data_IF_586859176452
#
_entry.id   IF_586859176452
#
_cell.length_a   1.000
_cell.length_b   1.000
_cell.length_c   1.000
_cell.angle_alpha   90.00
_cell.angle_beta   90.00
_cell.angle_gamma   90.00
#
_symmetry.space_group_name_H-M   'P 1'
#
loop_
_entity.id
_entity.type
_entity.pdbx_description
1 polymer ?
#
# COMPACT_ATOMS: atom_id res chain seq x y z
N UNK A 1 50.24 59.01 12.15
CA UNK A 1 49.17 58.85 11.63
C UNK A 1 48.43 57.25 11.18
N UNK A 2 49.01 56.40 12.32
CA UNK A 2 49.03 54.88 12.03
C UNK A 2 48.58 54.00 13.23
N UNK A 3 48.47 54.74 14.32
CA UNK A 3 47.19 54.44 15.63
C UNK A 3 46.14 54.70 15.68
N UNK A 4 45.01 55.15 14.33
CA UNK A 4 43.81 55.15 14.62
C UNK A 4 43.08 53.32 13.74
N UNK A 5 43.78 52.83 13.04
CA UNK A 5 44.04 51.48 12.52
C UNK A 5 43.57 50.36 13.40
N UNK A 6 44.33 50.75 14.88
CA UNK A 6 43.86 49.34 15.43
C UNK A 6 42.65 49.08 16.40
N UNK A 7 41.42 50.30 16.59
CA UNK A 7 40.71 49.82 16.78
C UNK A 7 39.27 49.99 16.30
N UNK A 8 39.46 49.59 14.63
CA UNK A 8 38.69 48.65 14.19
C UNK A 8 38.61 47.28 14.47
N UNK A 9 39.00 46.76 15.46
CA UNK A 9 38.55 45.44 15.99
C UNK A 9 36.93 45.51 15.86
N UNK A 10 36.80 45.94 14.87
CA UNK A 10 35.29 45.05 14.36
C UNK A 10 34.95 43.93 14.86
N UNK A 11 35.07 43.77 16.37
CA UNK A 11 33.90 42.97 17.45
C UNK A 11 32.64 42.60 16.25
N UNK A 12 32.90 41.75 15.50
CA UNK A 12 32.06 40.99 14.78
C UNK A 12 31.52 40.16 15.87
N UNK A 13 30.58 40.73 17.12
CA UNK A 13 30.03 39.87 17.70
C UNK A 13 29.13 39.16 16.78
N UNK A 14 29.19 38.17 16.73
CA UNK A 14 28.65 37.07 16.48
C UNK A 14 27.27 37.11 16.84
N UNK A 15 26.29 37.50 16.31
CA UNK A 15 24.69 38.07 16.49
C UNK A 15 24.04 36.49 16.91
N UNK A 16 23.93 36.21 18.48
CA UNK A 16 23.53 34.69 18.85
C UNK A 16 22.03 34.75 18.38
N UNK A 17 21.24 33.99 17.64
CA UNK A 17 19.68 34.29 17.58
C UNK A 17 19.05 33.30 18.17
N UNK A 18 18.11 33.94 18.70
CA UNK A 18 17.02 33.29 19.53
C UNK A 18 15.83 33.17 18.82
N UNK A 19 14.59 32.12 18.92
CA UNK A 19 13.30 31.83 18.25
C UNK A 19 12.32 33.16 18.75
N UNK A 20 13.20 34.11 19.51
CA UNK A 20 12.17 35.11 19.58
C UNK A 20 12.39 36.15 18.65
N UNK A 21 14.06 36.26 18.21
CA UNK A 21 14.21 37.89 17.39
C UNK A 21 14.94 37.20 15.82
N UNK A 22 14.90 35.44 15.78
CA UNK A 22 15.72 35.20 14.65
C UNK A 22 14.21 35.52 13.53
N UNK A 23 14.73 35.91 12.31
CA UNK A 23 13.86 36.56 11.24
C UNK A 23 13.07 35.28 10.43
N UNK A 24 11.79 36.05 10.13
CA UNK A 24 10.69 35.00 9.37
C UNK A 24 10.85 35.33 7.87
N UNK A 25 10.89 34.41 6.72
CA UNK A 25 11.20 34.26 5.95
C UNK A 25 10.23 34.53 5.09
N UNK A 26 8.78 34.84 5.37
CA UNK A 26 7.44 35.18 4.88
C UNK A 26 6.75 35.98 5.48
N UNK A 27 7.43 36.64 6.91
CA UNK A 27 6.92 37.58 8.01
C UNK A 27 7.57 38.85 6.76
N UNK A 28 7.10 40.05 7.97
CA UNK A 28 7.54 41.17 7.23
C UNK A 28 8.61 41.66 7.51
N UNK A 29 9.12 41.03 8.20
CA UNK A 29 10.95 40.89 8.47
C UNK A 29 11.91 39.43 7.31
N UNK A 30 11.25 39.69 5.98
CA UNK A 30 11.80 38.53 5.15
C UNK A 30 13.11 39.24 4.83
N UNK A 31 13.37 40.41 4.34
CA UNK A 31 14.62 41.08 4.08
C UNK A 31 15.70 40.76 5.09
N UNK A 32 15.53 40.58 6.25
CA UNK A 32 16.47 39.96 7.17
C UNK A 32 17.12 38.61 7.21
N UNK A 33 17.01 37.77 6.42
CA UNK A 33 16.92 36.68 6.18
C UNK A 33 17.55 35.94 4.73
N UNK A 34 18.18 37.52 4.46
CA UNK A 34 19.17 38.11 3.13
C UNK A 34 18.29 37.67 1.97
N UNK A 35 17.22 38.07 1.56
CA UNK A 35 16.38 37.57 0.57
C UNK A 35 15.35 38.51 0.35
N UNK A 36 15.44 38.78 -1.19
CA UNK A 36 14.82 40.16 -1.25
C UNK A 36 13.36 39.70 -1.87
N UNK A 37 12.34 38.50 -1.59
CA UNK A 37 11.37 38.37 -1.91
C UNK A 37 10.55 37.45 -0.31
N UNK A 38 9.63 37.51 0.12
CA UNK A 38 9.28 36.38 0.95
C UNK A 38 9.39 34.40 0.59
N UNK A 39 10.20 34.02 0.69
CA UNK A 39 10.69 32.52 0.53
C UNK A 39 10.69 31.51 2.16
N UNK A 40 11.27 29.97 1.62
CA UNK A 40 11.23 29.32 2.89
C UNK A 40 12.44 28.95 3.34
N UNK A 41 13.53 29.60 2.95
CA UNK A 41 14.58 30.00 3.23
C UNK A 41 15.60 30.99 4.06
N UNK A 42 15.74 30.76 5.22
CA UNK A 42 16.35 32.28 6.01
C UNK A 42 17.48 31.83 6.34
N UNK A 43 18.66 32.41 5.97
CA UNK A 43 20.00 32.37 6.21
C UNK A 43 20.32 33.87 6.52
N UNK A 44 20.11 34.74 7.74
CA UNK A 44 20.83 36.53 8.08
C UNK A 44 22.09 36.34 8.39
N UNK A 45 22.96 35.46 8.04
CA UNK A 45 24.33 35.12 8.35
C UNK A 45 25.68 34.87 7.37
N UNK A 46 24.26 34.66 6.35
CA UNK A 46 25.15 34.62 4.76
C UNK A 46 25.86 33.66 4.45
N UNK A 47 25.17 32.65 5.15
CA UNK A 47 25.79 31.23 4.88
C UNK A 47 26.03 30.50 3.37
N UNK A 48 24.91 31.25 2.76
CA UNK A 48 24.71 30.70 1.36
C UNK A 48 24.54 32.11 0.51
N UNK A 49 24.71 31.61 -0.71
CA UNK A 49 24.38 32.47 -1.55
C UNK A 49 22.84 32.72 -2.14
N UNK A 50 22.34 33.88 -3.05
CA UNK A 50 21.27 34.16 -3.45
C UNK A 50 21.00 33.08 -4.58
N UNK A 51 21.69 32.35 -5.54
CA UNK A 51 21.43 31.13 -5.99
C UNK A 51 21.00 30.00 -5.16
N UNK A 52 22.27 29.79 -4.48
CA UNK A 52 21.80 28.38 -3.66
C UNK A 52 20.69 28.59 -2.62
N UNK A 53 20.44 29.58 -2.15
CA UNK A 53 18.93 29.56 -1.76
C UNK A 53 17.56 29.20 -2.47
N UNK A 54 17.63 30.24 -3.92
CA UNK A 54 16.60 30.03 -4.75
C UNK A 54 16.98 28.32 -5.03
N UNK A 55 17.89 27.50 -5.01
CA UNK A 55 17.63 25.96 -5.82
C UNK A 55 17.51 25.31 -4.56
N UNK A 56 17.64 25.73 -3.34
CA UNK A 56 17.13 25.15 -2.08
C UNK A 56 15.81 24.90 -1.95
N UNK A 57 14.64 26.08 -2.54
CA UNK A 57 13.72 26.83 -2.19
C UNK A 57 12.91 25.64 -3.61
N UNK A 58 13.66 25.34 -4.70
CA UNK A 58 12.99 24.60 -6.23
C UNK A 58 13.01 23.00 -5.82
N UNK A 59 14.30 22.62 -5.05
CA UNK A 59 14.24 21.26 -4.25
C UNK A 59 13.00 20.21 -4.12
N UNK A 60 12.35 21.27 -3.65
CA UNK A 60 10.77 20.34 -3.07
C UNK A 60 9.25 20.73 -4.17
N UNK A 61 10.07 21.36 -5.26
CA UNK A 61 8.83 21.50 -6.18
C UNK A 61 8.84 20.52 -7.01
N UNK A 62 9.48 19.22 -7.00
CA UNK A 62 9.42 18.57 -8.18
C UNK A 62 8.40 16.92 -8.52
N UNK A 63 7.53 16.70 -7.51
CA UNK A 63 6.40 15.48 -7.20
C UNK A 63 5.11 15.65 -6.43
N UNK A 64 4.37 15.20 -7.41
CA UNK A 64 3.30 14.90 -6.74
C UNK A 64 1.90 16.02 -6.15
N UNK A 65 0.95 15.15 -6.25
CA UNK A 65 -0.28 16.39 -6.07
C UNK A 65 -0.96 17.05 -4.85
N UNK A 66 -0.07 16.81 -3.44
CA UNK A 66 -0.34 17.43 -2.79
C UNK A 66 1.03 18.04 -2.31
N UNK A 67 1.62 17.70 -3.24
CA UNK A 67 3.25 18.69 -2.97
C UNK A 67 3.50 19.55 -3.22
N UNK A 68 2.20 19.72 -4.69
CA UNK A 68 1.91 21.16 -4.92
C UNK A 68 1.49 22.45 -3.97
N UNK A 69 0.88 21.75 -2.68
CA UNK A 69 0.12 22.38 -2.59
C UNK A 69 0.20 22.43 -0.50
N UNK A 70 1.16 21.20 -0.45
CA UNK A 70 0.67 20.66 0.96
C UNK A 70 2.34 19.95 1.67
N UNK A 71 3.39 19.78 1.55
CA UNK A 71 4.77 19.75 2.30
C UNK A 71 5.23 21.09 2.14
N UNK A 72 5.69 21.90 3.42
CA UNK A 72 6.44 22.65 2.95
C UNK A 72 8.36 22.10 3.82
N UNK A 73 8.55 22.31 3.05
CA UNK A 73 10.22 22.42 3.52
C UNK A 73 10.41 23.75 4.05
N UNK A 74 10.97 23.75 4.89
CA UNK A 74 11.07 25.49 5.74
C UNK A 74 13.22 25.35 6.23
N UNK A 75 13.57 25.99 5.82
CA UNK A 75 15.09 25.99 6.19
C UNK A 75 15.51 27.09 6.81
N UNK A 76 16.08 27.36 8.55
CA UNK A 76 16.76 28.21 9.24
C UNK A 76 18.40 28.29 9.31
N UNK A 77 19.18 28.87 8.87
CA UNK A 77 20.42 28.53 8.66
C UNK A 77 21.13 29.92 9.61
N UNK A 78 22.26 29.54 10.79
CA UNK A 78 22.60 30.48 10.99
C UNK A 78 24.22 29.93 11.70
N UNK A 79 24.61 30.82 12.20
CA UNK A 79 26.57 30.56 12.29
C UNK A 79 26.58 30.06 13.81
N UNK A 80 25.68 30.55 14.57
CA UNK A 80 25.27 30.19 16.04
C UNK A 80 23.81 29.50 16.04
N UNK A 81 24.12 28.42 16.80
CA UNK A 81 22.87 27.96 17.46
C UNK A 81 21.80 28.65 17.55
N UNK A 82 20.75 28.54 17.20
CA UNK A 82 19.48 28.84 17.49
C UNK A 82 18.69 29.26 18.79
N UNK A 83 18.65 29.91 19.85
CA UNK A 83 17.74 29.21 20.82
C UNK A 83 18.58 28.70 22.06
N UNK A 84 17.92 28.17 23.05
CA UNK A 84 19.04 27.63 24.38
C UNK A 84 19.27 26.19 23.91
N UNK A 85 20.26 25.66 24.50
CA UNK A 85 20.78 24.54 24.49
C UNK A 85 20.16 23.10 25.33
N UNK A 86 19.17 23.49 25.64
CA UNK A 86 18.32 23.45 26.85
C UNK A 86 17.87 21.69 26.49
N UNK A 87 17.65 21.14 25.03
CA UNK A 87 16.94 19.87 24.14
C UNK A 87 18.44 19.16 24.14
N UNK A 88 19.25 18.31 24.65
CA UNK A 88 20.07 17.21 24.35
C UNK A 88 19.96 16.49 23.49
N UNK A 89 18.60 16.49 22.44
CA UNK A 89 18.61 16.07 21.11
C UNK A 89 18.54 17.03 19.75
N UNK A 90 18.47 16.22 18.66
CA UNK A 90 18.62 16.88 17.35
C UNK A 90 17.47 17.56 17.04
N UNK A 91 16.50 17.87 17.85
CA UNK A 91 15.27 18.42 17.76
C UNK A 91 15.55 19.97 17.91
N UNK A 92 14.96 20.81 16.79
CA UNK A 92 14.61 22.12 16.81
C UNK A 92 13.15 22.66 17.61
N UNK A 93 13.08 23.99 17.86
CA UNK A 93 11.86 24.65 18.35
C UNK A 93 11.42 25.46 17.12
N UNK A 94 12.09 25.42 15.68
CA UNK A 94 10.96 26.28 14.47
C UNK A 94 9.98 25.49 14.63
N UNK A 95 9.76 24.04 15.02
CA UNK A 95 8.20 23.65 14.76
C UNK A 95 7.06 24.21 15.66
N UNK A 96 7.80 24.48 16.63
CA UNK A 96 6.69 24.25 18.00
C UNK A 96 6.88 26.20 17.92
N UNK A 97 7.46 27.12 17.20
CA UNK A 97 7.64 28.32 17.65
C UNK A 97 6.24 29.04 17.24
N UNK A 98 5.58 29.37 18.21
CA UNK A 98 4.10 29.79 17.25
C UNK A 98 3.84 31.41 17.03
N UNK A 99 5.31 32.05 16.73
CA UNK A 99 5.10 33.48 16.53
C UNK A 99 5.60 33.81 15.07
N UNK A 100 6.39 33.21 14.96
CA UNK A 100 7.24 33.83 13.43
C UNK A 100 7.26 33.01 12.23
N UNK A 101 6.48 31.63 12.44
CA UNK A 101 6.83 30.65 11.12
C UNK A 101 5.42 30.31 10.60
N UNK A 102 4.40 30.74 11.65
CA UNK A 102 2.88 30.55 11.88
C UNK A 102 2.25 30.38 10.50
N UNK A 103 2.67 31.12 9.58
CA UNK A 103 2.04 31.32 8.52
C UNK A 103 1.93 30.44 7.55
N UNK A 104 2.79 29.39 7.54
CA UNK A 104 3.20 28.10 7.01
C UNK A 104 1.76 27.26 7.24
N UNK A 105 0.77 27.62 8.19
CA UNK A 105 -0.27 26.66 8.28
C UNK A 105 -1.39 27.08 7.84
N UNK A 106 -1.78 26.87 6.90
CA UNK A 106 -2.41 27.95 6.10
C UNK A 106 -4.06 27.45 5.31
N UNK A 107 -3.19 26.64 4.88
CA UNK A 107 -3.80 25.61 3.49
C UNK A 107 -4.59 24.55 4.19
N UNK A 108 -5.21 24.13 3.00
CA UNK A 108 -6.42 22.82 3.13
C UNK A 108 -6.06 21.25 3.30
N UNK A 109 -4.63 21.28 2.76
CA UNK A 109 -3.34 20.39 2.99
C UNK A 109 -3.54 20.32 4.52
N UNK A 110 -3.67 19.76 5.59
CA UNK A 110 -3.40 19.44 7.09
C UNK A 110 -1.64 19.67 6.94
N UNK A 111 -1.10 20.47 7.38
CA UNK A 111 0.31 20.63 6.75
C UNK A 111 1.15 20.27 7.33
N UNK A 112 1.43 19.23 6.95
CA UNK A 112 2.95 18.73 7.05
C UNK A 112 4.30 19.55 6.75
N UNK A 113 4.70 20.00 7.91
CA UNK A 113 5.83 20.99 8.02
C UNK A 113 7.43 20.23 8.11
N UNK A 114 8.56 20.30 7.45
CA UNK A 114 9.72 19.79 7.82
C UNK A 114 10.57 21.01 8.08
N UNK A 115 10.78 21.06 9.19
CA UNK A 115 11.85 22.26 10.13
C UNK A 115 13.02 21.81 9.57
N UNK A 116 14.03 22.46 8.52
CA UNK A 116 15.12 22.02 9.22
C UNK A 116 16.03 23.53 9.94
N UNK A 117 16.90 22.95 10.70
CA UNK A 117 18.11 24.28 11.28
C UNK A 117 19.44 23.91 11.16
N UNK A 118 20.06 24.60 10.17
CA UNK A 118 21.20 24.16 9.87
C UNK A 118 22.64 25.32 10.88
N UNK A 119 23.31 24.69 11.32
CA UNK A 119 24.42 26.09 12.59
C UNK A 119 25.95 24.86 12.09
N UNK A 120 26.65 25.63 12.39
CA UNK A 120 28.46 25.31 12.35
C UNK A 120 28.23 23.59 13.37
N UNK A 121 27.34 23.88 14.34
CA UNK A 121 27.32 22.52 14.77
C UNK A 121 26.32 21.12 14.33
N UNK A 122 25.79 21.47 13.26
CA UNK A 122 25.06 20.76 12.35
C UNK A 122 23.73 20.63 11.81
N UNK A 123 23.21 19.72 11.57
CA UNK A 123 21.62 19.85 11.45
C UNK A 123 20.73 19.93 12.87
N UNK A 124 20.27 20.48 12.71
CA UNK A 124 18.53 19.79 13.66
C UNK A 124 17.69 20.23 12.93
N UNK A 125 16.20 19.67 13.10
CA UNK A 125 15.21 19.42 12.96
C UNK A 125 14.04 19.47 13.49
N UNK A 126 12.96 19.82 13.23
CA UNK A 126 11.59 19.46 13.24
C UNK A 126 10.82 18.86 12.63
N UNK A 127 9.30 18.05 12.37
CA UNK A 127 8.63 18.20 11.72
C UNK A 127 7.29 18.06 12.45
N UNK A 128 5.85 18.60 11.58
CA UNK A 128 4.96 18.13 12.30
C UNK A 128 3.75 17.66 11.27
N UNK A 129 4.42 16.30 10.63
CA UNK A 129 3.63 15.50 9.65
C UNK A 129 2.70 14.38 10.20
N UNK A 130 2.11 14.09 9.61
CA UNK A 130 0.91 12.80 9.72
C UNK A 130 1.77 11.75 10.08
N UNK A 131 1.41 10.79 10.83
CA UNK A 131 2.33 9.68 11.92
C UNK A 131 2.97 8.84 10.98
N UNK A 132 2.77 8.51 9.88
CA UNK A 132 2.52 7.33 8.57
C UNK A 132 3.83 7.66 7.75
N UNK A 133 4.26 8.79 8.61
CA UNK A 133 5.49 9.64 7.85
C UNK A 133 6.65 10.14 9.17
N UNK A 134 6.02 9.92 10.04
CA UNK A 134 6.94 10.08 11.30
C UNK A 134 8.49 9.58 10.82
N UNK A 135 9.30 9.90 10.73
CA UNK A 135 10.89 9.50 10.78
C UNK A 135 11.34 9.47 11.92
N UNK A 136 11.73 8.35 12.76
CA UNK A 136 12.46 8.34 14.08
C UNK A 136 13.59 8.89 14.34
N UNK A 137 14.26 9.41 15.38
CA UNK A 137 15.07 9.61 15.70
C UNK A 137 16.72 9.07 15.06
N UNK A 138 16.61 7.56 15.24
CA UNK A 138 17.38 6.99 14.41
C UNK A 138 17.67 7.06 13.30
N UNK A 139 16.45 7.25 12.45
CA UNK A 139 16.75 7.46 11.25
C UNK A 139 17.28 8.79 10.67
N UNK A 140 16.77 10.03 11.98
CA UNK A 140 17.82 10.90 10.97
C UNK A 140 18.80 11.14 12.34
N UNK A 141 19.12 10.43 12.72
CA UNK A 141 20.65 9.99 13.43
C UNK A 141 21.54 9.87 12.52
N UNK A 142 21.10 8.82 11.38
CA UNK A 142 22.05 8.13 10.24
C UNK A 142 22.17 9.00 9.57
N UNK A 143 21.18 9.71 8.63
CA UNK A 143 21.37 11.12 7.90
C UNK A 143 22.45 11.84 8.50
N UNK A 144 22.00 12.26 9.55
CA UNK A 144 23.05 13.98 10.41
C UNK A 144 24.68 13.21 10.29
N UNK A 145 24.49 11.58 10.42
CA UNK A 145 25.95 11.13 10.03
C UNK A 145 26.59 11.44 8.89
N UNK A 146 25.78 11.21 7.68
CA UNK A 146 26.10 10.76 6.30
C UNK A 146 26.54 12.82 5.82
N UNK A 147 26.23 13.36 6.50
CA UNK A 147 26.85 14.81 6.48
C UNK A 147 27.93 15.93 6.69
N UNK A 148 28.31 15.15 8.45
CA UNK A 148 29.25 15.48 9.12
C UNK A 148 30.70 15.19 8.95
N UNK A 149 31.30 15.42 7.07
CA UNK A 149 32.10 15.13 6.64
C UNK A 149 31.73 16.78 5.93
N UNK A 150 30.91 16.89 5.29
CA UNK A 150 30.85 17.93 4.21
C UNK A 150 30.42 19.26 4.98
N UNK A 151 29.91 19.06 6.11
CA UNK A 151 29.90 20.21 6.95
C UNK A 151 31.16 20.57 7.63
N UNK A 152 32.42 19.65 7.79
CA UNK A 152 33.35 20.19 8.48
C UNK A 152 34.14 21.17 7.36
N UNK A 153 33.39 20.85 6.24
CA UNK A 153 34.25 21.66 4.57
C UNK A 153 34.03 22.79 4.74
N UNK A 154 32.99 23.35 5.45
CA UNK A 154 31.79 24.55 5.18
C UNK A 154 31.22 24.43 4.13
N UNK A 155 30.65 23.53 3.35
CA UNK A 155 29.89 23.07 2.21
C UNK A 155 28.45 23.19 2.49
N UNK A 156 28.01 24.13 3.36
CA UNK A 156 26.68 24.39 3.74
C UNK A 156 25.63 24.13 2.71
N UNK A 157 26.36 24.43 1.77
CA UNK A 157 24.93 24.20 0.23
C UNK A 157 24.95 22.56 -0.02
N UNK A 158 26.25 22.08 -0.14
CA UNK A 158 25.97 20.25 -0.81
C UNK A 158 25.37 20.02 0.51
N UNK A 159 25.86 20.17 1.41
CA UNK A 159 25.70 19.48 3.18
C UNK A 159 24.37 19.46 3.10
N UNK A 160 23.18 20.55 2.83
CA UNK A 160 21.48 20.79 2.97
C UNK A 160 20.82 19.70 1.99
N UNK A 161 21.24 20.48 0.86
CA UNK A 161 21.04 19.62 -0.94
C UNK A 161 21.16 18.07 -0.46
N UNK A 162 21.97 17.85 0.33
CA UNK A 162 22.17 16.05 0.30
C UNK A 162 20.89 15.88 1.45
N UNK A 163 21.16 16.49 1.98
CA UNK A 163 20.17 15.99 3.29
C UNK A 163 18.41 15.81 2.88
N UNK A 164 18.34 17.41 1.77
CA UNK A 164 16.79 17.40 1.57
C UNK A 164 16.67 16.31 0.74
N UNK A 165 17.76 15.45 -0.23
CA UNK A 165 17.64 14.59 -1.74
C UNK A 165 17.24 13.32 -0.33
N UNK A 166 18.02 13.08 0.38
CA UNK A 166 17.84 11.79 1.34
C UNK A 166 16.93 11.77 2.55
N UNK A 167 16.12 12.85 2.60
CA UNK A 167 14.94 12.94 3.22
C UNK A 167 13.55 12.83 2.08
N UNK A 168 13.66 13.47 1.20
CA UNK A 168 13.30 12.93 0.16
C UNK A 168 12.99 11.54 -0.37
N UNK A 169 14.20 10.77 -0.71
CA UNK A 169 14.28 9.71 -0.99
C UNK A 169 13.75 8.43 0.43
N UNK A 170 13.76 8.85 1.56
CA UNK A 170 13.30 7.74 2.13
C UNK A 170 11.72 8.34 2.17
N UNK A 171 11.11 9.51 2.24
CA UNK A 171 9.64 9.45 1.91
C UNK A 171 9.01 8.50 0.73
N UNK A 172 9.54 8.96 -0.06
CA UNK A 172 9.12 7.61 -1.72
C UNK A 172 9.15 6.72 -1.31
N UNK A 173 10.40 5.83 -0.52
CA UNK A 173 10.19 5.10 -0.07
C UNK A 173 9.52 3.99 0.28
N UNK A 174 8.90 4.64 1.57
CA UNK A 174 7.60 4.88 2.43
C UNK A 174 6.47 4.68 1.84
N UNK A 175 6.32 5.75 0.81
CA UNK A 175 5.31 5.91 0.12
C UNK A 175 5.12 4.64 -0.59
N UNK A 176 5.60 4.19 -1.14
CA UNK A 176 6.04 2.93 -2.07
C UNK A 176 5.46 1.48 -1.45
N UNK A 177 5.50 1.79 -0.23
CA UNK A 177 5.74 0.66 0.75
C UNK A 177 3.88 0.51 0.99
N UNK A 178 3.93 1.54 1.16
CA UNK A 178 2.42 1.61 1.70
C UNK A 178 1.41 1.57 0.63
N UNK A 179 1.55 1.88 -0.67
CA UNK A 179 0.85 1.73 -1.28
C UNK A 179 1.03 0.43 -2.00
N UNK A 180 2.09 -0.90 -1.70
CA UNK A 180 2.09 -2.03 -1.88
C UNK A 180 1.30 -2.61 -0.92
N UNK A 181 1.39 -2.48 0.18
CA UNK A 181 0.49 -2.87 1.46
C UNK A 181 -0.97 -3.11 0.98
N UNK A 182 -1.59 -1.92 0.62
CA UNK A 182 -2.60 -2.13 0.18
C UNK A 182 -2.86 -2.70 -1.40
N UNK A 183 -2.03 -2.94 -2.46
CA UNK A 183 -2.45 -3.74 -3.18
C UNK A 183 -1.93 -4.97 -2.94
N UNK A 184 -1.67 -5.24 -2.22
CA UNK A 184 -1.24 -7.13 -1.43
C UNK A 184 -2.58 -7.40 -0.42
N UNK A 185 -3.18 -6.15 0.57
CA UNK A 185 -4.56 -6.47 0.58
C UNK A 185 -5.94 -6.83 -0.31
N UNK A 186 -5.92 -5.97 -1.29
CA UNK A 186 -6.45 -6.01 -2.98
C UNK A 186 -6.24 -7.47 -3.17
N UNK A 187 -5.07 -8.03 -3.31
CA UNK A 187 -4.95 -9.07 -4.20
C UNK A 187 -5.70 -10.41 -2.74
N UNK A 188 -5.22 -10.60 -1.83
CA UNK A 188 -5.96 -11.12 -0.45
C UNK A 188 -7.33 -11.16 -0.62
N UNK A 189 -7.70 -10.40 -0.62
CA UNK A 189 -9.55 -9.93 -0.82
C UNK A 189 -10.05 -10.91 -1.96
N UNK A 190 -9.20 -10.62 -3.25
CA UNK A 190 -9.39 -11.23 -4.61
C UNK A 190 -9.22 -13.06 -4.12
N UNK A 191 -7.92 -13.52 -3.65
CA UNK A 191 -7.72 -15.17 -3.27
C UNK A 191 -8.82 -15.51 -2.36
N UNK A 192 -9.15 -14.64 -1.67
CA UNK A 192 -10.20 -15.36 -0.56
C UNK A 192 -11.70 -15.74 -1.42
N UNK A 193 -12.10 -14.68 -1.94
CA UNK A 193 -12.90 -14.99 -3.05
C UNK A 193 -13.24 -15.97 -3.76
N UNK A 194 -11.89 -16.08 -4.44
CA UNK A 194 -11.56 -17.45 -5.17
C UNK A 194 -11.84 -18.35 -4.79
N UNK A 195 -11.30 -18.35 -3.35
CA UNK A 195 -11.29 -19.37 -2.73
C UNK A 195 -12.46 -19.91 -2.32
N UNK A 196 -13.61 -19.18 -1.46
CA UNK A 196 -15.18 -19.52 -1.73
C UNK A 196 -15.78 -19.91 -2.88
N UNK A 197 -15.30 -19.25 -3.88
CA UNK A 197 -15.84 -19.92 -5.44
C UNK A 197 -15.46 -21.67 -5.74
N UNK A 198 -14.64 -21.49 -5.44
CA UNK A 198 -13.67 -22.76 -5.67
C UNK A 198 -14.72 -24.12 -4.54
N UNK A 199 -14.36 -23.71 -2.96
CA UNK A 199 -15.86 -24.69 -2.17
C UNK A 199 -17.08 -24.53 -2.93
N UNK A 200 -17.56 -23.78 -3.37
CA UNK A 200 -19.05 -23.85 -3.84
C UNK A 200 -18.40 -25.19 -5.20
N UNK A 201 -18.07 -24.60 -6.17
CA UNK A 201 -17.43 -25.96 -7.02
C UNK A 201 -17.70 -26.95 -6.66
N UNK A 202 -16.83 -26.92 -5.73
CA UNK A 202 -16.54 -28.23 -4.98
C UNK A 202 -17.94 -29.06 -4.24
N UNK A 203 -18.79 -28.16 -3.40
CA UNK A 203 -19.67 -29.31 -3.21
C UNK A 203 -20.94 -29.61 -4.05
N UNK A 204 -20.20 -29.16 -5.15
CA UNK A 204 -21.76 -29.41 -6.21
C UNK A 204 -21.23 -30.23 -6.82
N UNK A 205 -20.04 -30.60 -7.04
CA UNK A 205 -19.34 -31.62 -7.57
C UNK A 205 -19.80 -32.73 -6.76
N UNK A 206 -19.67 -32.48 -5.88
CA UNK A 206 -20.01 -33.73 -4.98
C UNK A 206 -21.53 -34.22 -4.66
N UNK A 207 -22.18 -32.99 -4.73
CA UNK A 207 -23.76 -33.15 -5.30
C UNK A 207 -24.10 -33.86 -6.49
N UNK A 208 -23.09 -33.83 -7.73
CA UNK A 208 -23.51 -34.05 -8.57
C UNK A 208 -23.24 -35.85 -8.45
N UNK A 209 -21.99 -36.09 -8.28
CA UNK A 209 -21.83 -37.79 -7.83
C UNK A 209 -22.56 -38.07 -7.33
N UNK A 210 -23.34 -37.63 -6.32
CA UNK A 210 -23.92 -38.23 -5.34
C UNK A 210 -25.62 -38.81 -6.35
N UNK A 211 -25.63 -37.55 -7.00
CA UNK A 211 -27.33 -37.84 -7.82
C UNK A 211 -27.12 -38.81 -8.87
N UNK A 212 -25.11 -38.73 -9.80
CA UNK A 212 -25.32 -39.89 -10.13
C UNK A 212 -25.24 -41.44 -9.85
N UNK A 213 -24.96 -41.35 -8.60
CA UNK A 213 -25.03 -42.66 -7.64
C UNK A 213 -26.36 -43.19 -7.92
N UNK A 214 -27.02 -42.00 -7.60
CA UNK A 214 -28.67 -42.52 -7.51
C UNK A 214 -29.59 -42.86 -8.52
N UNK A 215 -28.91 -42.40 -9.62
CA UNK A 215 -29.23 -42.51 -11.12
C UNK A 215 -28.64 -44.03 -11.31
N UNK A 216 -27.66 -44.25 -10.91
CA UNK A 216 -26.92 -45.75 -11.35
C UNK A 216 -27.70 -47.35 -10.69
N UNK A 217 -28.43 -46.62 -9.25
CA UNK A 217 -29.12 -47.78 -8.51
C UNK A 217 -30.13 -48.03 -9.48
N UNK A 218 -30.59 -46.83 -9.77
CA UNK A 218 -32.17 -46.83 -10.40
C UNK A 218 -31.75 -47.40 -11.70
N UNK A 219 -30.81 -47.51 -12.59
CA UNK A 219 -30.86 -48.15 -14.03
C UNK A 219 -30.76 -50.11 -13.11
N UNK A 220 -30.21 -50.25 -12.13
CA UNK A 220 -29.47 -51.32 -12.37
C UNK A 220 -30.99 -52.18 -11.35
N UNK A 221 -31.82 -51.79 -10.73
CA UNK A 221 -33.24 -51.62 -10.11
C UNK A 221 -34.20 -51.90 -11.39
N UNK A 222 -34.02 -51.22 -12.69
CA UNK A 222 -34.84 -51.23 -14.07
C UNK A 222 -34.50 -52.74 -14.34
N UNK A 223 -33.15 -52.81 -14.43
CA UNK A 223 -32.53 -53.80 -15.68
C UNK A 223 -32.83 -55.12 -15.15
N UNK A 224 -32.93 -55.35 -13.72
CA UNK A 224 -33.60 -56.35 -12.77
C UNK A 224 -34.56 -56.43 -13.09
N UNK A 225 -35.75 -55.81 -12.99
CA UNK A 225 -37.42 -55.91 -13.27
C UNK A 225 -37.36 -56.39 -14.42
N UNK A 226 -36.58 -56.03 -15.47
CA UNK A 226 -36.77 -55.92 -17.29
C UNK A 226 -36.53 -57.75 -17.13
N UNK A 227 -35.15 -58.17 -16.48
CA UNK A 227 -34.61 -59.72 -16.38
C UNK A 227 -35.97 -60.25 -16.10
N UNK A 228 -36.49 -60.08 -15.08
CA UNK A 228 -37.66 -60.96 -14.40
C UNK A 228 -39.00 -60.85 -15.15
N UNK A 229 -39.07 -60.07 -15.75
CA UNK A 229 -40.50 -59.60 -16.75
C UNK A 229 -39.68 -60.86 -17.78
N UNK A 230 -38.67 -60.33 -18.64
CA UNK A 230 -38.04 -61.39 -19.58
C UNK A 230 -38.76 -62.55 -19.49
N UNK A 231 -38.37 -63.25 -18.05
CA UNK A 231 -37.95 -64.70 -17.82
C UNK A 231 -39.82 -65.39 -17.49
N UNK A 232 -40.78 -64.46 -16.79
CA UNK A 232 -41.79 -64.58 -16.64
C UNK A 232 -42.35 -64.52 -18.28
N UNK A 233 -42.47 -63.86 -19.24
CA UNK A 233 -42.98 -64.02 -20.81
C UNK A 233 -42.04 -65.05 -21.39
N UNK A 234 -41.13 -65.63 -20.83
CA UNK A 234 -40.24 -66.85 -21.41
C UNK A 234 -41.18 -68.54 -20.80
N UNK A 235 -41.50 -68.18 -19.59
CA UNK A 235 -42.56 -69.26 -19.14
C UNK A 235 -43.96 -69.50 -19.33
N UNK A 236 -44.20 -68.30 -20.13
CA UNK A 236 -45.65 -68.19 -20.52
C UNK A 236 -46.11 -68.64 -22.11
N UNK A 237 -44.50 -68.31 -22.69
CA UNK A 237 -43.87 -68.63 -24.11
C UNK A 237 -44.48 -70.32 -23.97
N UNK A 238 -43.51 -71.05 -22.97
CA UNK A 238 -43.34 -72.32 -22.99
C UNK A 238 -44.83 -72.76 -22.83
N UNK A 239 -45.63 -72.59 -21.71
CA UNK A 239 -46.77 -72.66 -21.63
C UNK A 239 -47.74 -72.89 -22.73
N UNK A 240 -47.52 -71.47 -23.31
CA UNK A 240 -48.68 -71.39 -24.76
C UNK A 240 -48.26 -72.92 -25.48
N UNK A 241 -46.78 -72.96 -25.80
CA UNK A 241 -46.37 -73.96 -27.01
C UNK A 241 -47.28 -75.56 -25.93
N UNK A 242 -46.97 -75.28 -24.77
CA UNK A 242 -47.36 -76.95 -24.16
C UNK A 242 -48.99 -76.84 -24.65
N UNK A 243 -49.51 -76.14 -24.40
CA UNK A 243 -51.39 -75.93 -24.34
C UNK A 243 -51.31 -76.32 -26.28
N UNK A 244 -50.98 -75.25 -27.03
CA UNK A 244 -51.14 -76.49 -28.44
C UNK A 244 -50.82 -77.53 -29.18
N UNK A 245 -49.47 -77.70 -28.32
CA UNK A 245 -49.28 -79.34 -28.26
C UNK A 245 -50.36 -80.04 -27.89
N UNK A 246 -50.92 -80.25 -26.76
CA UNK A 246 -52.44 -80.25 -26.02
C UNK A 246 -53.27 -80.44 -27.30
N UNK A 247 -53.76 -79.57 -27.02
CA UNK A 247 -54.99 -79.13 -28.03
C UNK A 247 -54.66 -80.03 -29.37
N UNK A 248 -53.78 -80.19 -29.92
CA UNK A 248 -53.31 -80.96 -31.50
C UNK A 248 -53.24 -82.24 -31.40
N UNK A 249 -52.80 -82.69 -30.00
CA UNK A 249 -52.64 -83.98 -29.62
C UNK A 249 -54.26 -84.64 -29.49
N UNK A 250 -55.27 -84.11 -28.85
CA UNK A 250 -56.73 -84.04 -28.92
C UNK A 250 -57.55 -84.03 -29.81
N UNK A 251 -57.42 -83.15 -30.78
CA UNK A 251 -57.65 -83.03 -32.32
C UNK A 251 -57.43 -84.38 -33.23
N UNK A 252 -56.33 -85.03 -33.23
CA UNK A 252 -55.65 -86.28 -33.44
C UNK A 252 -56.59 -86.95 -33.03
N UNK A 253 -56.80 -87.67 -31.71
CA UNK A 253 -57.56 -88.46 -30.81
C UNK A 253 -59.02 -88.63 -31.21
N UNK A 254 -59.39 -87.26 -31.61
CA UNK A 254 -60.70 -87.53 -32.21
C UNK A 254 -61.03 -87.57 -33.92
N UNK A 255 -60.32 -87.22 -34.56
CA UNK A 255 -60.11 -87.69 -35.66
C UNK A 255 -60.06 -89.04 -36.00
N UNK A 256 -59.05 -89.69 -35.01
CA UNK A 256 -58.95 -91.33 -34.92
C UNK A 256 -60.28 -91.91 -34.38
N UNK A 257 -60.84 -91.57 -33.26
CA UNK A 257 -62.51 -92.19 -32.76
C UNK A 257 -63.45 -91.73 -33.69
N UNK A 258 -63.06 -90.45 -34.57
CA UNK A 258 -64.14 -90.52 -35.46
C UNK A 258 -64.19 -91.30 -36.69
N UNK A 259 -62.98 -91.52 -37.11
CA UNK A 259 -62.43 -92.97 -38.28
C UNK A 259 -62.68 -94.42 -37.76
N UNK A 260 -62.97 -94.68 -36.20
CA UNK A 260 -62.80 -95.95 -35.92
C UNK A 260 -64.78 -95.94 -35.60
N UNK A 261 -64.98 -95.23 -35.57
CA UNK A 261 -67.13 -94.87 -35.48
C UNK A 261 -67.63 -94.94 -37.15
N UNK A 262 -66.89 -94.23 -38.15
CA UNK A 262 -67.12 -94.57 -39.62
C UNK A 262 -67.02 -95.56 -40.37
N UNK A 263 -66.00 -97.08 -39.61
CA UNK A 263 -65.93 -97.71 -40.09
C UNK A 263 -67.11 -98.91 -39.74
N UNK A 264 -67.98 -99.07 -38.72
CA UNK A 264 -68.73 -99.64 -37.78
C UNK A 264 -70.42 -99.47 -38.42
N UNK A 265 -70.31 -98.37 -39.46
CA UNK A 265 -71.80 -98.65 -40.03
C UNK A 265 -71.71 -98.85 -41.14
#
# INVERSE_FOLDING_TARGET
MIKFLILICLILKTHSWTWNDYPSPRGTTYWKCGVTKPTYVCDPDGMLTDQQREEIVELPNALYHCWRDGLRLVVALAKNKIGPDTITSNLTSLCTNNRSWTSLNKTNCKTDMIGIELNTDGFRYCYKIRWIMTINKDEFGKLNNYEKSTLNDKDYFDALKSYIENLRMLYIHRLSIFDNDASISEIQQSLDQQNKTLSKFTANIEENKKTLSEMQQSLDQQNKTLLETNKKLSEIRQLISQGQMFNGKNMTTRFELSRIFSINL
#
